data_IF_771865103726
#
_entry.id   IF_771865103726
#
_cell.length_a   1.000
_cell.length_b   1.000
_cell.length_c   1.000
_cell.angle_alpha   90.00
_cell.angle_beta   90.00
_cell.angle_gamma   90.00
#
_symmetry.space_group_name_H-M   'P 1'
#
loop_
_entity.id
_entity.type
_entity.pdbx_description
1 polymer ?
#
# COMPACT_ATOMS: atom_id res chain seq x y z
N UNK A 1 1.74 58.72 2.76
CA UNK A 1 1.97 57.26 2.47
C UNK A 1 2.19 56.45 3.95
N UNK A 2 0.98 55.47 4.45
CA UNK A 2 1.01 55.07 5.47
C UNK A 2 2.29 54.30 5.91
N UNK A 3 3.18 54.04 6.54
CA UNK A 3 3.93 52.24 6.85
C UNK A 3 3.25 51.02 6.64
N UNK A 4 2.03 51.16 7.38
CA UNK A 4 1.07 50.35 7.56
C UNK A 4 0.73 50.08 6.24
N UNK A 5 0.35 50.56 5.49
CA UNK A 5 -0.03 49.94 3.92
C UNK A 5 0.63 49.34 3.41
N UNK A 6 1.74 50.08 3.35
CA UNK A 6 3.26 49.56 2.69
C UNK A 6 3.32 48.10 3.52
N UNK A 7 3.33 47.90 4.26
CA UNK A 7 3.47 46.77 5.23
C UNK A 7 2.42 45.64 5.05
N UNK A 8 1.26 46.04 4.58
CA UNK A 8 -0.04 44.97 4.25
C UNK A 8 0.06 45.10 2.80
N UNK A 9 0.49 45.55 1.90
CA UNK A 9 0.72 44.86 0.75
C UNK A 9 1.79 43.91 0.59
N UNK A 10 3.41 44.55 1.21
CA UNK A 10 4.01 43.53 1.39
C UNK A 10 4.00 42.16 1.69
N UNK A 11 2.90 42.31 2.62
CA UNK A 11 2.68 40.73 3.61
C UNK A 11 1.88 39.83 2.38
N UNK A 12 0.20 41.22 1.70
CA UNK A 12 -0.07 40.26 1.40
C UNK A 12 0.25 39.60 -0.62
N UNK A 13 1.43 40.04 -1.54
CA UNK A 13 2.33 40.01 -2.16
C UNK A 13 2.76 38.63 -1.74
N UNK A 14 3.41 38.92 -0.56
CA UNK A 14 4.22 37.54 -0.22
C UNK A 14 3.24 35.74 -0.01
N UNK A 15 2.30 36.00 0.97
CA UNK A 15 1.36 35.27 0.99
C UNK A 15 0.56 34.39 -0.65
N UNK A 16 0.48 35.39 -1.95
CA UNK A 16 0.16 35.16 -2.71
C UNK A 16 1.31 34.24 -3.83
N UNK A 17 2.71 34.77 -3.50
CA UNK A 17 3.25 34.20 -4.19
C UNK A 17 3.67 32.96 -3.44
N UNK A 18 3.82 32.81 -2.32
CA UNK A 18 3.60 31.64 -1.58
C UNK A 18 2.30 30.25 -1.86
N UNK A 19 1.01 31.07 -2.25
CA UNK A 19 -0.09 30.38 -2.26
C UNK A 19 0.08 29.97 -3.90
N UNK A 20 0.52 30.36 -4.85
CA UNK A 20 0.52 30.47 -6.15
C UNK A 20 1.87 29.47 -6.68
N UNK A 21 2.91 29.50 -5.78
CA UNK A 21 3.85 28.64 -5.50
C UNK A 21 3.78 27.53 -5.01
N UNK A 22 3.30 27.26 -4.24
CA UNK A 22 2.00 25.40 -3.54
C UNK A 22 1.52 25.35 -4.81
N UNK A 23 0.41 25.82 -5.11
CA UNK A 23 -0.19 25.55 -5.79
C UNK A 23 0.49 24.79 -7.01
N UNK A 24 1.66 25.41 -7.48
CA UNK A 24 2.03 25.37 -8.78
C UNK A 24 3.00 24.15 -8.75
N UNK A 25 3.35 24.02 -7.46
CA UNK A 25 4.37 22.75 -7.20
C UNK A 25 3.61 21.21 -6.41
N UNK A 26 2.11 21.73 -6.13
CA UNK A 26 1.04 20.68 -6.15
C UNK A 26 0.76 19.65 -7.13
N UNK A 27 1.49 19.17 -7.74
CA UNK A 27 0.59 18.50 -8.58
C UNK A 27 -0.92 17.33 -8.13
N UNK A 28 -1.86 17.56 -8.04
CA UNK A 28 -3.00 16.98 -7.56
C UNK A 28 -2.47 15.38 -7.28
N UNK A 29 -2.02 14.37 -6.64
CA UNK A 29 -2.15 13.29 -6.43
C UNK A 29 -3.74 12.85 -6.69
N UNK A 30 -4.40 12.35 -8.01
CA UNK A 30 -5.38 12.13 -8.58
C UNK A 30 -4.66 10.66 -8.62
N UNK A 31 -3.37 9.88 -8.07
CA UNK A 31 -2.73 8.69 -8.14
C UNK A 31 -3.68 8.15 -6.83
N UNK A 32 -4.74 7.11 -7.19
CA UNK A 32 -5.00 6.48 -6.22
C UNK A 32 -4.05 6.04 -4.90
N UNK A 33 -4.79 5.88 -4.00
CA UNK A 33 -3.46 5.09 -3.23
C UNK A 33 -3.01 4.18 -3.53
N UNK A 34 -1.78 4.05 -3.75
CA UNK A 34 -0.59 3.00 -3.51
C UNK A 34 -0.88 1.57 -4.46
N UNK A 35 -1.22 0.97 -4.99
CA UNK A 35 -1.02 0.38 -6.24
C UNK A 35 0.23 0.51 -6.73
N UNK A 36 1.41 -0.26 -6.39
CA UNK A 36 2.19 -0.39 -7.37
C UNK A 36 1.93 -1.15 -7.92
N UNK A 37 2.50 -0.78 -9.87
CA UNK A 37 2.41 -1.18 -11.02
C UNK A 37 2.66 -3.17 -11.14
N UNK A 38 2.68 -3.65 -10.20
CA UNK A 38 2.25 -4.92 -9.86
C UNK A 38 1.55 -5.33 -10.44
N UNK A 39 1.68 -6.00 -11.66
CA UNK A 39 0.89 -6.97 -12.53
C UNK A 39 0.84 -7.96 -11.60
N UNK A 40 -0.30 -8.83 -11.21
CA UNK A 40 -0.43 -9.77 -10.74
C UNK A 40 1.09 -11.34 -11.41
N UNK A 41 1.17 -11.31 -12.42
CA UNK A 41 2.36 -12.22 -12.84
C UNK A 41 3.71 -11.62 -12.74
N UNK A 42 3.80 -10.43 -11.98
CA UNK A 42 5.10 -10.36 -11.54
C UNK A 42 5.19 -10.56 -9.51
N UNK A 43 4.28 -10.79 -9.25
CA UNK A 43 4.30 -11.22 -7.91
C UNK A 43 4.32 -13.08 -7.88
N UNK A 44 3.99 -13.48 -9.14
CA UNK A 44 4.05 -14.49 -8.83
C UNK A 44 5.31 -15.26 -9.35
N UNK A 45 6.24 -14.90 -9.26
CA UNK A 45 7.86 -15.44 -9.91
C UNK A 45 8.11 -15.76 -8.36
N UNK A 46 8.19 -17.33 -8.26
CA UNK A 46 8.96 -17.76 -7.12
C UNK A 46 9.98 -17.22 -6.48
N UNK A 47 10.27 -17.19 -5.84
CA UNK A 47 12.28 -16.87 -5.22
C UNK A 47 12.89 -17.76 -5.86
N UNK A 48 14.32 -17.95 -5.44
CA UNK A 48 15.53 -18.41 -5.95
C UNK A 48 15.59 -20.34 -5.03
N UNK A 49 14.69 -19.75 -3.92
CA UNK A 49 14.53 -21.22 -3.14
C UNK A 49 13.29 -22.15 -3.24
N UNK A 50 12.17 -21.29 -4.25
CA UNK A 50 10.97 -21.65 -4.33
C UNK A 50 9.85 -20.45 -3.21
N UNK A 51 8.31 -20.94 -3.38
CA UNK A 51 7.86 -20.68 -2.63
C UNK A 51 7.11 -21.52 -1.80
N UNK A 52 6.73 -21.49 -0.60
CA UNK A 52 6.01 -22.30 0.39
C UNK A 52 4.40 -22.93 0.03
N UNK A 53 3.65 -24.06 -0.31
CA UNK A 53 2.16 -23.67 -0.54
C UNK A 53 2.15 -24.91 0.40
N UNK A 54 0.49 -23.98 0.59
CA UNK A 54 -0.26 -25.08 1.15
C UNK A 54 -1.96 -24.92 0.37
N UNK A 55 -2.33 -26.14 0.35
CA UNK A 55 -3.55 -26.24 -0.22
C UNK A 55 -3.40 -27.24 -1.38
N UNK A 56 -4.69 -27.05 -2.18
CA UNK A 56 -4.82 -28.23 -3.83
C UNK A 56 -3.85 -27.17 -4.52
N UNK A 57 -3.43 -28.27 -5.29
CA UNK A 57 -2.61 -27.46 -6.97
C UNK A 57 -2.98 -26.87 -7.78
N UNK A 58 -4.53 -27.29 -7.55
CA UNK A 58 -6.26 -26.87 -8.67
C UNK A 58 -6.33 -25.87 -7.91
N UNK A 59 -6.19 -25.34 -6.91
CA UNK A 59 -7.04 -24.53 -6.09
C UNK A 59 -7.59 -23.21 -7.23
N UNK A 60 -8.61 -22.61 -7.46
CA UNK A 60 -8.79 -21.86 -8.59
C UNK A 60 -8.34 -20.05 -8.34
N UNK A 61 -8.10 -19.87 -6.99
CA UNK A 61 -7.36 -18.33 -6.34
C UNK A 61 -6.07 -19.01 -5.33
N UNK A 62 -4.90 -18.20 -5.84
CA UNK A 62 -3.60 -18.27 -4.99
C UNK A 62 -3.55 -16.65 -4.00
N UNK A 63 -3.27 -17.03 -2.83
CA UNK A 63 -2.77 -15.78 -2.25
C UNK A 63 -1.33 -16.18 -1.93
N UNK A 64 -0.35 -15.21 -1.80
CA UNK A 64 0.80 -14.63 -1.35
C UNK A 64 0.99 -14.06 -0.39
N UNK A 65 1.52 -14.56 1.03
CA UNK A 65 1.68 -14.56 2.14
C UNK A 65 3.58 -13.47 2.08
N UNK A 66 3.81 -12.92 2.25
CA UNK A 66 4.71 -11.90 2.92
C UNK A 66 4.92 -11.95 4.09
N UNK A 67 5.62 -12.66 4.93
CA UNK A 67 6.08 -12.89 5.80
C UNK A 67 7.14 -12.45 6.31
N UNK A 68 7.69 -12.24 7.52
CA UNK A 68 8.90 -12.09 8.28
C UNK A 68 8.85 -12.80 9.75
N UNK A 69 9.78 -13.40 9.85
CA UNK A 69 9.79 -14.31 11.27
C UNK A 69 9.97 -13.61 12.58
N UNK A 70 9.82 -12.54 12.47
CA UNK A 70 10.60 -11.55 13.17
C UNK A 70 8.97 -10.42 13.54
N UNK A 71 8.05 -10.21 12.52
CA UNK A 71 7.54 -9.46 12.34
C UNK A 71 5.89 -9.77 13.51
N UNK A 72 5.73 -9.21 14.32
CA UNK A 72 4.99 -9.58 15.53
C UNK A 72 3.18 -9.59 14.76
N UNK A 73 3.05 -8.78 13.91
CA UNK A 73 1.65 -8.91 13.45
C UNK A 73 1.21 -10.51 12.59
N UNK A 74 2.61 -10.72 11.58
CA UNK A 74 2.64 -12.19 11.09
C UNK A 74 2.67 -13.00 12.16
N UNK A 75 3.13 -13.31 13.27
CA UNK A 75 2.53 -13.53 14.32
C UNK A 75 1.17 -14.32 14.93
N UNK A 76 0.77 -12.85 15.40
CA UNK A 76 -0.62 -12.40 15.34
C UNK A 76 -1.28 -13.49 14.04
N UNK A 77 -1.02 -13.16 12.86
CA UNK A 77 -1.76 -13.85 11.45
C UNK A 77 -1.85 -15.03 11.89
N UNK A 78 -0.47 -15.56 11.85
CA UNK A 78 -0.79 -17.08 12.26
C UNK A 78 -1.17 -18.19 13.20
N UNK A 79 -1.17 -17.29 14.29
CA UNK A 79 -1.97 -17.67 15.67
C UNK A 79 -3.93 -17.51 15.31
N UNK A 80 -4.16 -16.60 15.01
CA UNK A 80 -5.31 -16.54 14.99
C UNK A 80 -6.47 -16.17 13.81
N UNK A 81 -5.64 -15.81 12.81
CA UNK A 81 -6.45 -15.70 11.41
C UNK A 81 -6.24 -17.02 10.17
N UNK A 82 -4.72 -17.56 10.49
CA UNK A 82 -4.45 -18.46 9.31
C UNK A 82 -5.18 -20.00 9.56
N UNK A 83 -5.77 -20.36 11.06
CA UNK A 83 -6.38 -21.20 11.22
C UNK A 83 -7.97 -21.16 10.58
N UNK A 84 -8.81 -20.10 10.34
CA UNK A 84 -9.86 -20.09 10.19
C UNK A 84 -9.80 -19.77 9.05
N UNK A 85 -8.74 -19.26 8.47
CA UNK A 85 -8.78 -18.73 6.53
C UNK A 85 -8.54 -20.50 5.84
N UNK A 86 -7.31 -21.32 6.32
CA UNK A 86 -7.11 -22.22 6.39
C UNK A 86 -8.56 -23.56 6.32
N UNK A 87 -9.26 -23.37 7.73
CA UNK A 87 -10.79 -24.27 7.44
C UNK A 87 -11.27 -24.01 6.49
N UNK A 88 -11.96 -22.72 6.39
CA UNK A 88 -13.19 -22.15 5.37
C UNK A 88 -12.63 -22.28 3.97
N UNK A 89 -11.08 -22.19 3.61
CA UNK A 89 -10.86 -21.97 2.14
C UNK A 89 -9.65 -22.77 1.13
N UNK A 90 -8.90 -23.09 2.44
CA UNK A 90 -7.88 -23.98 1.82
C UNK A 90 -8.13 -25.65 2.33
N UNK A 91 -8.96 -25.83 3.19
CA UNK A 91 -8.90 -27.26 2.96
C UNK A 91 -9.72 -27.40 2.21
N UNK A 92 -11.08 -26.64 1.41
CA UNK A 92 -12.27 -27.01 0.81
C UNK A 92 -11.38 -26.87 -0.29
N UNK A 93 -10.72 -26.41 -0.64
CA UNK A 93 -9.58 -26.49 -2.00
C UNK A 93 -10.08 -25.05 -2.73
N UNK A 94 -10.59 -24.35 -2.40
CA UNK A 94 -11.32 -22.86 -2.93
C UNK A 94 -9.60 -22.25 -2.73
N UNK A 95 -8.84 -22.36 -2.02
CA UNK A 95 -7.70 -21.28 -2.25
C UNK A 95 -6.06 -21.91 -1.92
N UNK A 96 -5.48 -21.76 -2.79
CA UNK A 96 -3.98 -22.12 -2.27
C UNK A 96 -3.24 -20.93 -1.49
N UNK A 97 -2.53 -20.86 -0.79
CA UNK A 97 -1.81 -20.08 0.08
C UNK A 97 0.03 -20.17 -0.32
#
# INVERSE_FOLDING_TARGET
MDRRNLIIGGVAVAAAAVAGGYYLTRKPDTGAPGVADGLPGQLAVAGPLGDMVMGKDDAPVTIYEYASMTCGHCAHFHKDTLPELKKEYIDTGKVKL
#
